data_IF_164075025479
#
_entry.id   IF_164075025479
#
_cell.length_a   1.000
_cell.length_b   1.000
_cell.length_c   1.000
_cell.angle_alpha   90.00
_cell.angle_beta   90.00
_cell.angle_gamma   90.00
#
_symmetry.space_group_name_H-M   'P 1'
#
loop_
_entity.id
_entity.type
_entity.pdbx_description
1 polymer ?
2 branched ?
3 non-polymer ?
4 non-polymer ?
5 non-polymer ?
6 water ?
#
# COMPACT_ATOMS: atom_id res chain seq x y z
C UNK A 1 -20.28 -20.86 14.46
N UNK A 2 -19.87 -20.21 15.56
CA UNK A 2 -18.71 -20.43 16.44
C UNK A 2 -17.40 -20.62 15.69
N UNK A 3 -17.08 -19.67 14.82
CA UNK A 3 -15.92 -19.81 13.94
C UNK A 3 -14.62 -19.55 14.70
N UNK A 4 -14.61 -18.58 15.61
CA UNK A 4 -13.40 -18.23 16.31
C UNK A 4 -13.57 -18.12 17.80
N UNK A 5 -12.62 -17.46 18.47
CA UNK A 5 -12.69 -17.16 19.89
C UNK A 5 -12.57 -15.64 20.05
N UNK A 6 -13.61 -15.03 20.62
CA UNK A 6 -13.62 -13.61 20.92
C UNK A 6 -12.96 -13.33 22.26
N UNK A 7 -12.43 -12.13 22.39
CA UNK A 7 -11.96 -11.61 23.65
C UNK A 7 -11.92 -10.10 23.59
N UNK A 8 -11.57 -9.46 24.71
CA UNK A 8 -11.37 -8.01 24.68
C UNK A 8 -10.16 -7.68 23.82
N UNK A 9 -10.37 -6.90 22.76
CA UNK A 9 -9.34 -6.39 21.87
C UNK A 9 -8.76 -7.45 20.93
N UNK A 10 -9.46 -8.56 20.69
CA UNK A 10 -8.96 -9.49 19.68
C UNK A 10 -10.06 -10.41 19.19
N UNK A 11 -9.77 -11.08 18.09
CA UNK A 11 -10.58 -12.17 17.55
C UNK A 11 -9.60 -13.18 16.97
N UNK A 12 -9.50 -14.35 17.59
CA UNK A 12 -8.67 -15.44 17.09
C UNK A 12 -9.51 -16.28 16.13
N UNK A 13 -9.09 -16.49 14.90
CA UNK A 13 -9.90 -17.27 13.96
C UNK A 13 -9.75 -18.77 14.16
N UNK A 14 -10.06 -19.24 15.37
CA UNK A 14 -9.98 -20.65 15.69
C UNK A 14 -10.99 -20.96 16.80
N UNK A 15 -11.61 -22.13 16.73
CA UNK A 15 -12.63 -22.50 17.73
C UNK A 15 -11.96 -22.94 19.02
N UNK A 16 -12.51 -22.49 20.14
CA UNK A 16 -11.98 -22.86 21.46
C UNK A 16 -12.74 -24.03 22.09
N UNK A 17 -13.43 -24.85 21.28
CA UNK A 17 -14.16 -25.97 21.89
C UNK A 17 -13.23 -26.98 22.56
N UNK A 18 -11.96 -27.00 22.18
CA UNK A 18 -10.95 -27.84 22.82
C UNK A 18 -10.17 -27.12 23.90
N UNK A 19 -10.48 -25.84 24.17
CA UNK A 19 -9.82 -25.11 25.24
C UNK A 19 -8.39 -24.69 24.98
N UNK A 20 -7.87 -24.83 23.76
CA UNK A 20 -6.45 -24.54 23.51
C UNK A 20 -6.18 -23.12 23.04
N UNK A 21 -7.20 -22.33 22.71
CA UNK A 21 -6.98 -20.98 22.21
C UNK A 21 -6.45 -20.09 23.33
N UNK A 22 -5.49 -19.24 23.00
CA UNK A 22 -4.92 -18.28 23.94
C UNK A 22 -4.99 -16.88 23.34
N UNK A 23 -4.95 -15.88 24.22
CA UNK A 23 -4.90 -14.50 23.79
C UNK A 23 -3.72 -14.27 22.85
N UNK A 24 -3.91 -13.62 21.70
CA UNK A 24 -2.77 -13.32 20.81
C UNK A 24 -1.77 -12.33 21.40
N UNK A 25 -2.08 -11.76 22.56
CA UNK A 25 -1.15 -10.90 23.28
C UNK A 25 -0.31 -11.64 24.31
N UNK A 26 -0.60 -12.92 24.60
CA UNK A 26 0.05 -13.60 25.71
C UNK A 26 0.78 -14.89 25.37
N UNK A 27 0.45 -15.56 24.26
CA UNK A 27 0.97 -16.90 24.09
C UNK A 27 0.91 -17.27 22.63
N UNK A 28 1.78 -18.18 22.17
CA UNK A 28 1.89 -18.45 20.73
C UNK A 28 0.65 -19.11 20.15
N UNK A 29 0.36 -18.76 18.90
CA UNK A 29 -0.85 -19.20 18.21
C UNK A 29 -0.59 -20.38 17.28
N UNK A 30 0.06 -21.43 17.79
CA UNK A 30 0.46 -22.56 16.96
C UNK A 30 -0.69 -23.52 16.63
N UNK A 31 -1.92 -23.22 17.07
CA UNK A 31 -3.09 -23.93 16.57
C UNK A 31 -3.60 -23.32 15.27
N UNK A 32 -3.24 -22.06 14.99
CA UNK A 32 -3.55 -21.45 13.70
C UNK A 32 -2.63 -21.97 12.61
N UNK A 33 -1.38 -22.27 12.97
CA UNK A 33 -0.37 -22.60 11.97
C UNK A 33 0.80 -23.26 12.68
N UNK A 34 1.47 -24.14 11.98
CA UNK A 34 2.66 -24.78 12.49
C UNK A 34 3.76 -23.75 12.78
N UNK A 35 4.68 -24.04 13.71
CA UNK A 35 5.80 -23.12 13.92
C UNK A 35 6.57 -22.78 12.64
N UNK A 36 6.84 -23.78 11.78
CA UNK A 36 7.57 -23.50 10.53
C UNK A 36 6.80 -22.54 9.62
N UNK A 37 5.47 -22.49 9.72
CA UNK A 37 4.73 -21.51 8.93
C UNK A 37 4.89 -20.11 9.50
N UNK A 38 5.05 -20.00 10.81
CA UNK A 38 5.42 -18.72 11.39
C UNK A 38 6.81 -18.31 10.93
N UNK A 39 7.73 -19.28 10.83
CA UNK A 39 9.06 -19.00 10.30
C UNK A 39 9.00 -18.52 8.86
N UNK A 40 8.22 -19.21 8.02
CA UNK A 40 8.06 -18.77 6.64
C UNK A 40 7.42 -17.38 6.58
N UNK A 41 6.53 -17.06 7.52
CA UNK A 41 6.08 -15.68 7.62
C UNK A 41 7.24 -14.74 7.93
N UNK A 42 8.13 -15.15 8.86
CA UNK A 42 9.30 -14.35 9.17
C UNK A 42 10.22 -14.20 7.96
N UNK A 43 10.48 -15.31 7.25
CA UNK A 43 11.33 -15.27 6.07
C UNK A 43 10.78 -14.33 5.01
N UNK A 44 9.47 -14.30 4.86
CA UNK A 44 8.85 -13.38 3.91
C UNK A 44 9.06 -11.93 4.32
N UNK A 45 8.91 -11.64 5.62
CA UNK A 45 9.19 -10.29 6.11
C UNK A 45 10.67 -9.93 5.89
N UNK A 46 11.56 -10.89 6.06
CA UNK A 46 12.96 -10.62 5.85
C UNK A 46 13.23 -10.25 4.39
N UNK A 47 12.64 -11.00 3.46
CA UNK A 47 12.76 -10.68 2.04
C UNK A 47 12.27 -9.26 1.77
N UNK A 48 11.09 -8.91 2.28
CA UNK A 48 10.57 -7.57 2.06
C UNK A 48 11.49 -6.51 2.65
N UNK A 49 11.98 -6.72 3.87
CA UNK A 49 12.90 -5.77 4.49
C UNK A 49 14.15 -5.60 3.64
N UNK A 50 14.74 -6.71 3.20
CA UNK A 50 16.03 -6.67 2.54
C UNK A 50 15.94 -6.08 1.14
N UNK A 51 14.82 -6.23 0.45
CA UNK A 51 14.62 -5.57 -0.81
C UNK A 51 14.02 -4.18 -0.63
N UNK A 52 13.12 -4.03 0.34
CA UNK A 52 12.33 -2.81 0.42
C UNK A 52 13.04 -1.65 1.08
N UNK A 53 13.91 -1.92 2.07
CA UNK A 53 14.68 -0.83 2.65
C UNK A 53 15.67 -0.22 1.66
N UNK A 54 16.57 -0.97 1.01
CA UNK A 54 17.57 -0.31 0.15
C UNK A 54 16.93 0.44 -1.01
N UNK A 55 16.01 -0.20 -1.73
CA UNK A 55 15.36 0.45 -2.87
C UNK A 55 14.73 1.77 -2.46
N UNK A 56 13.94 1.76 -1.40
CA UNK A 56 13.25 2.98 -1.00
C UNK A 56 14.20 3.99 -0.37
N UNK A 57 15.21 3.52 0.36
CA UNK A 57 16.17 4.45 0.94
C UNK A 57 17.07 5.03 -0.14
N UNK A 58 17.54 4.19 -1.06
CA UNK A 58 18.35 4.67 -2.18
C UNK A 58 17.60 5.71 -3.00
N UNK A 59 16.27 5.61 -3.06
CA UNK A 59 15.47 6.63 -3.73
C UNK A 59 15.64 7.98 -3.04
N UNK A 60 15.62 8.00 -1.71
CA UNK A 60 15.83 9.25 -0.99
C UNK A 60 17.26 9.72 -1.11
N UNK A 61 18.21 8.78 -1.20
CA UNK A 61 19.62 9.17 -1.15
C UNK A 61 20.04 9.84 -2.45
N UNK A 62 19.69 9.26 -3.60
CA UNK A 62 20.10 9.83 -4.87
C UNK A 62 19.40 11.15 -5.13
N UNK A 63 18.24 11.38 -4.54
CA UNK A 63 17.61 12.69 -4.67
C UNK A 63 18.41 13.77 -3.95
N UNK A 64 19.13 13.39 -2.89
CA UNK A 64 20.01 14.34 -2.22
C UNK A 64 21.23 14.65 -3.08
N UNK A 65 21.71 13.68 -3.85
CA UNK A 65 22.96 13.82 -4.61
C UNK A 65 22.77 14.33 -6.03
N UNK A 66 21.54 14.47 -6.52
CA UNK A 66 21.31 14.78 -7.93
C UNK A 66 20.26 15.87 -8.08
N UNK A 67 20.71 17.09 -8.43
CA UNK A 67 19.84 18.25 -8.46
C UNK A 67 18.69 18.08 -9.45
N UNK A 68 18.92 17.33 -10.53
CA UNK A 68 17.88 17.17 -11.55
C UNK A 68 16.65 16.46 -11.02
N UNK A 69 16.76 15.67 -9.95
CA UNK A 69 15.61 14.93 -9.46
C UNK A 69 14.65 15.77 -8.63
N UNK A 70 15.12 16.90 -8.09
CA UNK A 70 14.31 17.66 -7.13
C UNK A 70 13.34 18.62 -7.81
N UNK A 71 12.55 18.09 -8.74
CA UNK A 71 11.47 18.81 -9.39
C UNK A 71 10.15 18.56 -8.68
N UNK A 72 9.20 19.49 -8.75
CA UNK A 72 7.94 19.31 -7.99
C UNK A 72 7.16 18.07 -8.39
N UNK A 73 7.14 17.72 -9.67
CA UNK A 73 6.48 16.51 -10.14
C UNK A 73 7.06 15.25 -9.53
N UNK A 74 8.22 15.36 -8.88
CA UNK A 74 8.88 14.22 -8.25
C UNK A 74 8.66 14.16 -6.75
N UNK A 75 8.12 15.22 -6.15
CA UNK A 75 7.88 15.21 -4.70
C UNK A 75 7.02 14.01 -4.30
N UNK A 76 5.98 13.70 -5.07
CA UNK A 76 5.06 12.64 -4.68
C UNK A 76 5.75 11.29 -4.72
N UNK A 77 6.79 11.14 -5.54
CA UNK A 77 7.54 9.89 -5.58
C UNK A 77 8.47 9.75 -4.38
N UNK A 78 9.01 10.86 -3.88
CA UNK A 78 9.72 10.80 -2.61
C UNK A 78 8.78 10.45 -1.48
N UNK A 79 7.57 11.02 -1.52
CA UNK A 79 6.53 10.66 -0.56
C UNK A 79 6.24 9.17 -0.60
N UNK A 80 6.11 8.61 -1.81
CA UNK A 80 5.96 7.16 -1.94
C UNK A 80 7.09 6.42 -1.26
N UNK A 81 8.33 6.89 -1.44
CA UNK A 81 9.47 6.21 -0.85
C UNK A 81 9.39 6.23 0.66
N UNK A 82 8.98 7.37 1.24
CA UNK A 82 8.83 7.45 2.69
C UNK A 82 7.71 6.55 3.17
N UNK A 83 6.57 6.53 2.46
CA UNK A 83 5.45 5.69 2.84
C UNK A 83 5.87 4.23 2.89
N UNK A 84 6.59 3.76 1.86
CA UNK A 84 7.08 2.40 1.86
C UNK A 84 8.01 2.12 3.05
N UNK A 85 8.74 3.14 3.51
CA UNK A 85 9.60 2.95 4.66
C UNK A 85 8.78 2.81 5.95
N UNK A 86 7.64 3.50 6.05
CA UNK A 86 6.71 3.25 7.14
C UNK A 86 6.20 1.81 7.11
N UNK A 87 5.96 1.27 5.91
CA UNK A 87 5.55 -0.14 5.81
C UNK A 87 6.69 -1.05 6.24
N UNK A 88 7.91 -0.74 5.81
CA UNK A 88 9.06 -1.60 6.10
C UNK A 88 9.35 -1.65 7.61
N UNK A 89 9.24 -0.51 8.30
CA UNK A 89 9.63 -0.44 9.70
C UNK A 89 8.45 -0.51 10.66
N UNK A 90 7.35 0.18 10.34
CA UNK A 90 6.17 0.06 11.16
C UNK A 90 5.53 -1.31 11.06
N UNK A 91 5.62 -1.94 9.91
CA UNK A 91 4.93 -3.21 9.68
C UNK A 91 5.84 -4.42 9.57
N UNK A 92 6.69 -4.46 8.54
CA UNK A 92 7.42 -5.68 8.24
C UNK A 92 8.42 -6.02 9.35
N UNK A 93 9.04 -5.01 9.95
CA UNK A 93 10.09 -5.26 10.95
C UNK A 93 9.47 -5.75 12.25
N UNK A 94 8.43 -5.08 12.72
CA UNK A 94 7.65 -5.56 13.84
C UNK A 94 7.19 -7.00 13.63
N UNK A 95 6.61 -7.27 12.46
CA UNK A 95 6.03 -8.58 12.19
C UNK A 95 7.09 -9.66 12.12
N UNK A 96 8.29 -9.33 11.65
CA UNK A 96 9.39 -10.28 11.72
C UNK A 96 9.65 -10.69 13.17
N UNK A 97 9.51 -9.74 14.09
CA UNK A 97 9.87 -10.00 15.47
C UNK A 97 8.79 -10.81 16.17
N UNK A 98 7.54 -10.36 16.08
CA UNK A 98 6.41 -11.10 16.66
C UNK A 98 6.25 -12.48 16.03
N UNK A 99 6.41 -12.57 14.70
CA UNK A 99 6.34 -13.86 14.03
C UNK A 99 7.17 -14.93 14.73
N UNK A 100 8.40 -14.59 15.14
CA UNK A 100 9.32 -15.54 15.73
C UNK A 100 8.99 -15.88 17.18
N UNK A 101 8.05 -15.15 17.80
CA UNK A 101 7.40 -15.57 19.03
C UNK A 101 6.11 -16.34 18.79
N UNK A 102 5.47 -16.12 17.64
CA UNK A 102 4.20 -16.78 17.36
C UNK A 102 2.98 -16.05 17.87
N UNK A 103 3.13 -14.80 18.29
CA UNK A 103 1.99 -13.98 18.74
C UNK A 103 2.48 -12.55 18.89
N UNK A 104 1.54 -11.66 19.18
CA UNK A 104 1.82 -10.22 19.18
C UNK A 104 2.32 -9.81 20.56
N UNK A 105 3.63 -9.93 20.76
CA UNK A 105 4.23 -9.78 22.10
C UNK A 105 4.20 -8.37 22.64
N UNK A 106 3.78 -7.39 21.85
CA UNK A 106 3.80 -6.00 22.27
C UNK A 106 2.51 -5.57 22.97
N UNK A 107 1.55 -6.48 23.15
CA UNK A 107 0.33 -6.16 23.86
C UNK A 107 -0.58 -5.25 23.08
N UNK A 108 -1.76 -4.96 23.63
CA UNK A 108 -2.74 -4.13 22.89
C UNK A 108 -2.27 -2.73 22.58
N UNK A 109 -1.39 -2.15 23.39
CA UNK A 109 -0.86 -0.83 23.08
C UNK A 109 0.01 -0.87 21.83
N UNK A 110 0.97 -1.79 21.79
CA UNK A 110 1.73 -1.98 20.57
C UNK A 110 0.88 -2.32 19.37
N UNK A 111 -0.33 -2.83 19.61
CA UNK A 111 -1.23 -3.18 18.52
C UNK A 111 -1.77 -1.93 17.84
N UNK A 112 -2.19 -0.94 18.64
CA UNK A 112 -2.66 0.32 18.07
C UNK A 112 -1.52 1.07 17.38
N UNK A 113 -0.31 1.01 17.96
CA UNK A 113 0.84 1.67 17.37
C UNK A 113 1.25 1.00 16.07
N UNK A 114 1.50 -0.31 16.11
CA UNK A 114 1.93 -1.01 14.91
C UNK A 114 0.83 -1.05 13.87
N UNK A 115 -0.43 -0.96 14.29
CA UNK A 115 -1.52 -0.92 13.35
C UNK A 115 -1.66 0.43 12.69
N UNK A 116 -1.49 1.49 13.49
CA UNK A 116 -1.49 2.85 12.94
C UNK A 116 -0.41 2.99 11.88
N UNK A 117 0.86 2.76 12.26
CA UNK A 117 1.97 3.08 11.35
C UNK A 117 2.01 2.15 10.14
N UNK A 118 1.66 0.87 10.29
CA UNK A 118 1.57 0.00 9.12
C UNK A 118 0.44 0.44 8.20
N UNK A 119 -0.69 0.84 8.78
CA UNK A 119 -1.83 1.24 7.95
C UNK A 119 -1.58 2.60 7.31
N UNK A 120 -1.01 3.53 8.07
CA UNK A 120 -0.67 4.83 7.52
C UNK A 120 0.29 4.70 6.33
N UNK A 121 1.32 3.87 6.48
CA UNK A 121 2.28 3.72 5.41
C UNK A 121 1.66 3.26 4.11
N UNK A 122 0.86 2.19 4.17
CA UNK A 122 0.25 1.66 2.96
C UNK A 122 -0.81 2.59 2.41
N UNK A 123 -1.45 3.36 3.27
CA UNK A 123 -2.45 4.32 2.83
C UNK A 123 -1.82 5.56 2.18
N UNK A 124 -0.65 6.00 2.65
CA UNK A 124 0.07 7.08 1.97
C UNK A 124 0.56 6.61 0.61
N UNK A 125 1.11 5.40 0.54
CA UNK A 125 1.52 4.85 -0.76
C UNK A 125 0.35 4.84 -1.74
N UNK A 126 -0.79 4.31 -1.30
CA UNK A 126 -1.97 4.23 -2.15
C UNK A 126 -2.35 5.60 -2.72
N UNK A 127 -2.48 6.60 -1.85
CA UNK A 127 -2.89 7.92 -2.31
C UNK A 127 -1.78 8.68 -3.03
N UNK A 128 -0.52 8.23 -2.91
CA UNK A 128 0.53 8.80 -3.73
C UNK A 128 0.37 8.36 -5.19
N UNK A 129 0.04 7.08 -5.41
CA UNK A 129 -0.27 6.64 -6.77
C UNK A 129 -1.49 7.35 -7.33
N UNK A 130 -2.46 7.68 -6.48
CA UNK A 130 -3.63 8.42 -6.95
C UNK A 130 -3.24 9.85 -7.30
N UNK A 131 -2.49 10.51 -6.41
CA UNK A 131 -2.11 11.91 -6.64
C UNK A 131 -1.19 12.05 -7.84
N UNK A 132 -0.25 11.10 -8.00
CA UNK A 132 0.63 11.14 -9.17
C UNK A 132 -0.18 11.06 -10.46
N UNK A 133 -1.25 10.25 -10.47
CA UNK A 133 -2.06 10.14 -11.67
C UNK A 133 -2.82 11.44 -11.94
N UNK A 134 -3.31 12.09 -10.88
CA UNK A 134 -3.99 13.37 -11.05
C UNK A 134 -3.03 14.41 -11.61
N UNK A 135 -1.80 14.42 -11.10
CA UNK A 135 -0.83 15.44 -11.50
C UNK A 135 -0.41 15.25 -12.96
N UNK A 136 -0.04 14.01 -13.32
CA UNK A 136 0.26 13.70 -14.72
C UNK A 136 -0.92 14.03 -15.62
N UNK A 137 -2.14 13.77 -15.16
CA UNK A 137 -3.32 14.12 -15.96
C UNK A 137 -3.44 15.62 -16.13
N UNK A 138 -3.18 16.39 -15.07
CA UNK A 138 -3.28 17.84 -15.16
C UNK A 138 -2.20 18.41 -16.07
N UNK A 139 -0.98 17.88 -15.96
CA UNK A 139 0.14 18.41 -16.72
C UNK A 139 -0.01 18.11 -18.22
N UNK A 140 -0.48 16.92 -18.56
CA UNK A 140 -0.57 16.50 -19.96
C UNK A 140 -1.89 16.96 -20.58
N UNK A 141 -3.02 16.54 -20.01
CA UNK A 141 -4.32 16.84 -20.59
C UNK A 141 -4.72 18.31 -20.45
N UNK A 142 -4.03 19.08 -19.62
CA UNK A 142 -4.30 20.49 -19.38
C UNK A 142 -5.81 20.78 -19.24
N UNK A 143 -6.47 20.23 -18.22
CA UNK A 143 -7.91 20.50 -18.06
C UNK A 143 -8.21 21.92 -17.62
N UNK A 144 -7.25 22.63 -17.03
CA UNK A 144 -7.42 24.01 -16.63
C UNK A 144 -6.70 24.91 -17.62
N UNK A 145 -7.38 25.98 -18.05
CA UNK A 145 -6.95 26.79 -19.18
C UNK A 145 -5.56 27.37 -19.01
N UNK A 146 -5.37 28.26 -18.04
CA UNK A 146 -4.09 28.92 -17.80
C UNK A 146 -3.58 28.47 -16.44
N UNK A 147 -2.96 27.28 -16.41
CA UNK A 147 -2.48 26.65 -15.19
C UNK A 147 -1.07 26.13 -15.40
N UNK A 148 -0.23 26.32 -14.39
CA UNK A 148 1.14 25.83 -14.39
C UNK A 148 1.40 25.12 -13.06
N UNK A 149 1.87 23.87 -13.15
CA UNK A 149 2.06 23.03 -11.97
C UNK A 149 3.40 23.37 -11.32
N UNK A 150 3.36 23.91 -10.11
CA UNK A 150 4.58 24.35 -9.45
C UNK A 150 4.82 23.69 -8.10
N UNK A 151 5.74 24.28 -7.33
CA UNK A 151 6.11 23.72 -6.03
C UNK A 151 4.93 23.72 -5.07
N UNK A 152 4.14 24.81 -5.06
CA UNK A 152 3.00 24.90 -4.16
C UNK A 152 1.98 23.81 -4.43
N UNK A 153 1.69 23.54 -5.71
CA UNK A 153 0.73 22.48 -6.03
C UNK A 153 1.27 21.12 -5.63
N UNK A 154 2.57 20.89 -5.81
CA UNK A 154 3.15 19.60 -5.44
C UNK A 154 3.11 19.37 -3.94
N UNK A 155 3.20 20.44 -3.15
CA UNK A 155 3.14 20.29 -1.71
C UNK A 155 1.71 19.99 -1.27
N UNK A 156 0.73 20.65 -1.89
CA UNK A 156 -0.66 20.32 -1.62
C UNK A 156 -0.95 18.85 -1.88
N UNK A 157 -0.44 18.32 -2.99
CA UNK A 157 -0.64 16.91 -3.29
C UNK A 157 -0.07 16.00 -2.22
N UNK A 158 1.14 16.31 -1.73
CA UNK A 158 1.75 15.49 -0.68
C UNK A 158 0.92 15.57 0.59
N UNK A 159 0.59 16.80 1.01
CA UNK A 159 -0.25 16.98 2.19
C UNK A 159 -1.57 16.24 2.06
N UNK A 160 -2.14 16.21 0.85
CA UNK A 160 -3.42 15.55 0.63
C UNK A 160 -3.33 14.05 0.93
N UNK A 161 -2.22 13.41 0.58
CA UNK A 161 -2.08 11.99 0.87
C UNK A 161 -2.03 11.73 2.37
N UNK A 162 -1.38 12.62 3.12
CA UNK A 162 -1.33 12.50 4.57
C UNK A 162 -2.70 12.67 5.20
N UNK A 163 -3.54 13.51 4.58
CA UNK A 163 -4.89 13.70 5.11
C UNK A 163 -5.75 12.48 4.83
N UNK A 164 -5.65 11.92 3.62
CA UNK A 164 -6.43 10.72 3.30
C UNK A 164 -5.97 9.52 4.14
N UNK A 165 -4.66 9.37 4.33
CA UNK A 165 -4.14 8.28 5.13
C UNK A 165 -4.56 8.41 6.59
N UNK A 166 -4.48 9.62 7.14
CA UNK A 166 -5.01 9.85 8.49
C UNK A 166 -6.51 9.60 8.55
N UNK A 167 -7.24 9.92 7.48
CA UNK A 167 -8.68 9.68 7.46
C UNK A 167 -9.02 8.20 7.53
N UNK A 168 -8.07 7.32 7.23
CA UNK A 168 -8.24 5.88 7.40
C UNK A 168 -7.57 5.36 8.65
N UNK A 169 -6.34 5.79 8.93
CA UNK A 169 -5.53 5.16 9.97
C UNK A 169 -5.92 5.62 11.38
N UNK A 170 -6.50 6.82 11.51
CA UNK A 170 -6.72 7.41 12.82
C UNK A 170 -8.07 7.06 13.47
N UNK A 171 -9.19 6.99 12.73
CA UNK A 171 -10.50 6.69 13.39
C UNK A 171 -10.47 5.45 14.27
N UNK A 172 -9.79 4.36 13.88
CA UNK A 172 -9.75 3.20 14.79
C UNK A 172 -9.11 3.47 16.15
N UNK A 173 -8.32 4.54 16.29
CA UNK A 173 -7.77 4.89 17.60
C UNK A 173 -8.76 5.64 18.47
N UNK A 174 -9.85 6.15 17.89
CA UNK A 174 -10.78 7.02 18.59
C UNK A 174 -12.20 6.45 18.63
N UNK A 175 -12.45 5.30 18.00
CA UNK A 175 -13.75 4.67 18.18
C UNK A 175 -14.54 4.26 16.95
N UNK A 176 -14.05 4.55 15.75
CA UNK A 176 -14.66 4.06 14.51
C UNK A 176 -13.79 2.92 13.99
N UNK A 177 -14.31 1.70 14.05
CA UNK A 177 -13.54 0.47 13.87
C UNK A 177 -12.51 0.33 14.99
N UNK A 178 -11.49 -0.50 14.79
CA UNK A 178 -10.52 -0.76 15.83
C UNK A 178 -9.35 -1.52 15.23
N UNK A 179 -8.20 -1.45 15.90
CA UNK A 179 -7.05 -2.27 15.57
C UNK A 179 -7.07 -3.53 16.43
N UNK A 180 -6.80 -4.68 15.79
CA UNK A 180 -6.71 -5.98 16.45
C UNK A 180 -5.68 -6.81 15.68
N UNK A 181 -5.08 -7.83 16.30
CA UNK A 181 -4.25 -8.75 15.52
C UNK A 181 -5.08 -9.38 14.40
N UNK A 182 -4.43 -9.65 13.28
CA UNK A 182 -5.11 -10.22 12.13
C UNK A 182 -4.38 -11.48 11.68
N UNK A 183 -5.09 -12.29 10.91
CA UNK A 183 -4.53 -13.51 10.37
C UNK A 183 -3.87 -14.40 11.40
N UNK A 184 -2.56 -14.58 11.23
CA UNK A 184 -1.80 -15.40 12.16
C UNK A 184 -1.51 -14.67 13.47
N UNK A 185 -2.09 -13.48 13.66
CA UNK A 185 -2.13 -12.75 14.92
C UNK A 185 -0.79 -12.12 15.30
N UNK A 186 0.10 -11.91 14.33
CA UNK A 186 1.38 -11.28 14.60
C UNK A 186 1.45 -9.84 14.11
N UNK A 187 0.56 -9.44 13.21
CA UNK A 187 0.43 -8.07 12.77
C UNK A 187 -0.94 -7.56 13.20
N UNK A 188 -1.06 -6.24 13.39
CA UNK A 188 -2.31 -5.62 13.77
C UNK A 188 -2.82 -4.74 12.64
N UNK A 189 -4.14 -4.64 12.53
CA UNK A 189 -4.75 -3.91 11.44
C UNK A 189 -6.20 -3.57 11.70
N UNK A 190 -6.81 -2.94 10.69
CA UNK A 190 -8.24 -2.63 10.74
C UNK A 190 -9.01 -3.92 10.91
N UNK A 191 -10.11 -3.85 11.65
CA UNK A 191 -10.93 -5.02 11.94
C UNK A 191 -11.98 -5.16 10.85
N UNK A 192 -11.69 -6.01 9.86
CA UNK A 192 -12.68 -6.42 8.87
C UNK A 192 -13.29 -7.78 9.20
N UNK A 193 -12.92 -8.38 10.33
CA UNK A 193 -13.23 -9.77 10.64
C UNK A 193 -14.37 -9.90 11.63
N UNK A 194 -14.91 -8.79 12.12
CA UNK A 194 -15.74 -8.75 13.29
C UNK A 194 -16.76 -7.64 13.13
N UNK A 195 -18.08 -7.92 13.33
CA UNK A 195 -19.12 -6.88 13.27
C UNK A 195 -19.26 -6.11 14.58
N UNK A 196 -18.14 -5.67 15.15
CA UNK A 196 -18.10 -5.01 16.44
C UNK A 196 -19.00 -3.78 16.43
N UNK A 197 -20.15 -3.88 17.09
CA UNK A 197 -21.13 -2.79 17.03
C UNK A 197 -20.71 -1.60 17.89
N UNK A 198 -19.90 -1.84 18.92
CA UNK A 198 -19.49 -0.76 19.80
C UNK A 198 -18.65 0.27 19.06
N UNK A 199 -17.89 -0.17 18.05
CA UNK A 199 -17.10 0.74 17.23
C UNK A 199 -17.62 0.87 15.81
N UNK A 200 -18.86 0.45 15.54
CA UNK A 200 -19.51 0.61 14.24
C UNK A 200 -18.60 0.15 13.10
N UNK A 201 -18.17 -1.12 13.20
CA UNK A 201 -17.25 -1.69 12.23
C UNK A 201 -17.85 -1.71 10.82
N UNK A 202 -19.16 -1.96 10.72
CA UNK A 202 -19.80 -2.11 9.40
C UNK A 202 -19.64 -0.85 8.56
N UNK A 203 -20.03 0.30 9.12
CA UNK A 203 -19.98 1.54 8.37
C UNK A 203 -18.56 1.94 8.01
N UNK A 204 -17.57 1.50 8.80
CA UNK A 204 -16.18 1.79 8.44
C UNK A 204 -15.71 0.91 7.28
N UNK A 205 -16.15 -0.35 7.23
CA UNK A 205 -15.82 -1.21 6.10
C UNK A 205 -16.41 -0.65 4.81
N UNK A 206 -17.66 -0.17 4.87
CA UNK A 206 -18.27 0.46 3.72
C UNK A 206 -17.52 1.73 3.34
N UNK A 207 -17.19 2.55 4.35
CA UNK A 207 -16.41 3.75 4.10
C UNK A 207 -15.07 3.41 3.45
N UNK A 208 -14.42 2.35 3.92
CA UNK A 208 -13.16 1.94 3.30
C UNK A 208 -13.36 1.45 1.88
N UNK A 209 -14.42 0.68 1.65
CA UNK A 209 -14.67 0.12 0.33
C UNK A 209 -14.89 1.22 -0.70
N UNK A 210 -15.64 2.26 -0.33
CA UNK A 210 -15.98 3.31 -1.28
C UNK A 210 -14.83 4.31 -1.43
N UNK A 211 -14.37 4.87 -0.32
CA UNK A 211 -13.45 6.00 -0.36
C UNK A 211 -12.02 5.55 -0.61
N UNK A 212 -11.61 4.42 -0.02
CA UNK A 212 -10.22 4.00 -0.07
C UNK A 212 -10.02 2.77 -0.93
N UNK A 213 -10.97 2.45 -1.79
CA UNK A 213 -10.82 1.30 -2.67
C UNK A 213 -11.46 1.60 -4.02
N UNK A 214 -12.75 1.98 -4.04
CA UNK A 214 -13.41 2.29 -5.31
C UNK A 214 -12.86 3.58 -5.90
N UNK A 215 -12.91 4.68 -5.14
CA UNK A 215 -12.44 5.98 -5.64
C UNK A 215 -11.01 5.91 -6.19
N UNK A 216 -10.04 5.33 -5.48
CA UNK A 216 -8.69 5.26 -6.07
C UNK A 216 -8.66 4.60 -7.43
N UNK A 217 -9.44 3.54 -7.62
CA UNK A 217 -9.44 2.86 -8.92
C UNK A 217 -10.03 3.76 -10.01
N UNK A 218 -11.10 4.48 -9.68
CA UNK A 218 -11.77 5.31 -10.69
C UNK A 218 -10.87 6.48 -11.10
N UNK A 219 -10.17 7.08 -10.14
CA UNK A 219 -9.32 8.22 -10.45
C UNK A 219 -8.12 7.78 -11.27
N UNK A 220 -7.46 6.70 -10.85
CA UNK A 220 -6.32 6.19 -11.58
C UNK A 220 -6.69 5.82 -13.02
N UNK A 221 -7.89 5.25 -13.21
CA UNK A 221 -8.29 4.82 -14.54
C UNK A 221 -8.71 5.99 -15.42
N UNK A 222 -9.50 6.92 -14.88
CA UNK A 222 -9.89 8.10 -15.63
C UNK A 222 -8.67 8.91 -16.05
N UNK A 223 -7.86 9.33 -15.07
CA UNK A 223 -6.68 10.14 -15.35
C UNK A 223 -5.78 9.49 -16.39
N UNK A 224 -5.35 8.27 -16.14
CA UNK A 224 -4.43 7.63 -17.06
C UNK A 224 -5.09 7.32 -18.40
N UNK A 225 -6.38 6.99 -18.40
CA UNK A 225 -7.06 6.77 -19.66
C UNK A 225 -7.16 8.05 -20.47
N UNK A 226 -7.51 9.14 -19.79
CA UNK A 226 -7.61 10.43 -20.48
C UNK A 226 -6.24 10.90 -20.95
N UNK A 227 -5.19 10.54 -20.23
CA UNK A 227 -3.84 10.90 -20.63
C UNK A 227 -3.42 10.11 -21.88
N UNK A 228 -3.61 8.80 -21.87
CA UNK A 228 -3.29 7.99 -23.05
C UNK A 228 -4.07 8.48 -24.25
N UNK A 229 -5.31 8.92 -24.03
CA UNK A 229 -6.11 9.43 -25.14
C UNK A 229 -5.51 10.72 -25.69
N UNK A 230 -5.11 11.65 -24.80
CA UNK A 230 -4.51 12.90 -25.24
C UNK A 230 -3.21 12.66 -25.99
N UNK A 231 -2.35 11.80 -25.46
CA UNK A 231 -1.07 11.54 -26.10
C UNK A 231 -1.27 10.88 -27.47
N UNK A 232 -2.27 10.00 -27.58
CA UNK A 232 -2.49 9.30 -28.84
C UNK A 232 -3.07 10.21 -29.92
N UNK A 233 -3.92 11.18 -29.55
CA UNK A 233 -4.43 12.11 -30.53
C UNK A 233 -3.34 13.06 -31.01
N UNK A 234 -2.47 13.51 -30.10
CA UNK A 234 -1.40 14.41 -30.50
C UNK A 234 -0.41 13.70 -31.43
N UNK A 235 -0.03 12.48 -31.07
CA UNK A 235 0.84 11.69 -31.95
C UNK A 235 0.20 11.51 -33.33
N UNK A 236 -1.12 11.32 -33.38
CA UNK A 236 -1.80 11.08 -34.65
C UNK A 236 -1.64 12.27 -35.59
N UNK A 237 -1.44 13.47 -35.06
CA UNK A 237 -1.28 14.66 -35.87
C UNK A 237 0.17 14.93 -36.26
N UNK A 238 1.12 14.12 -35.80
CA UNK A 238 2.54 14.27 -36.11
C UNK A 238 3.15 12.91 -36.43
N UNK A 239 2.56 12.22 -37.40
CA UNK A 239 2.93 10.83 -37.66
C UNK A 239 4.29 10.66 -38.32
N UNK A 240 4.83 11.67 -39.00
CA UNK A 240 6.18 11.53 -39.55
C UNK A 240 7.27 11.77 -38.51
N UNK A 241 6.93 12.21 -37.31
CA UNK A 241 7.91 12.29 -36.23
C UNK A 241 8.07 10.91 -35.61
N UNK A 242 9.14 10.20 -36.00
CA UNK A 242 9.36 8.85 -35.48
C UNK A 242 9.54 8.85 -33.97
N UNK A 243 10.17 9.89 -33.42
CA UNK A 243 10.36 9.96 -31.98
C UNK A 243 9.04 10.21 -31.26
N UNK A 244 8.18 11.07 -31.82
CA UNK A 244 6.85 11.25 -31.25
C UNK A 244 6.10 9.93 -31.19
N UNK A 245 6.22 9.10 -32.24
CA UNK A 245 5.59 7.79 -32.23
C UNK A 245 6.25 6.88 -31.20
N UNK A 246 7.58 6.89 -31.10
CA UNK A 246 8.26 6.11 -30.08
C UNK A 246 7.87 6.57 -28.69
N UNK A 247 7.81 7.88 -28.47
CA UNK A 247 7.37 8.41 -27.17
C UNK A 247 5.93 8.01 -26.88
N UNK A 248 5.07 7.98 -27.89
CA UNK A 248 3.69 7.56 -27.68
C UNK A 248 3.62 6.11 -27.22
N UNK A 249 4.43 5.23 -27.83
CA UNK A 249 4.36 3.82 -27.49
C UNK A 249 4.84 3.58 -26.06
N UNK A 250 5.89 4.28 -25.63
CA UNK A 250 6.43 4.02 -24.30
C UNK A 250 5.55 4.61 -23.20
N UNK A 251 4.88 5.74 -23.48
CA UNK A 251 3.91 6.25 -22.50
C UNK A 251 2.76 5.28 -22.32
N UNK A 252 2.23 4.78 -23.45
CA UNK A 252 1.14 3.80 -23.38
C UNK A 252 1.60 2.54 -22.65
N UNK A 253 2.78 2.03 -23.01
CA UNK A 253 3.28 0.82 -22.38
C UNK A 253 3.46 1.01 -20.88
N UNK A 254 3.89 2.22 -20.47
CA UNK A 254 4.11 2.50 -19.05
C UNK A 254 2.80 2.66 -18.29
N UNK A 255 1.79 3.26 -18.93
CA UNK A 255 0.48 3.36 -18.28
C UNK A 255 -0.10 1.98 -18.07
N UNK A 256 0.03 1.11 -19.06
CA UNK A 256 -0.47 -0.26 -18.95
C UNK A 256 0.20 -0.98 -17.78
N UNK A 257 1.52 -0.84 -17.67
CA UNK A 257 2.25 -1.49 -16.59
C UNK A 257 1.77 -0.97 -15.24
N UNK A 258 1.64 0.35 -15.10
CA UNK A 258 1.17 0.92 -13.84
C UNK A 258 -0.23 0.41 -13.50
N UNK A 259 -1.14 0.46 -14.48
CA UNK A 259 -2.52 0.10 -14.20
C UNK A 259 -2.63 -1.39 -13.91
N UNK A 260 -1.88 -2.23 -14.64
CA UNK A 260 -1.89 -3.65 -14.35
C UNK A 260 -1.32 -3.94 -12.98
N UNK A 261 -0.20 -3.28 -12.64
CA UNK A 261 0.37 -3.46 -11.31
C UNK A 261 -0.57 -2.99 -10.22
N UNK A 262 -1.38 -1.97 -10.50
CA UNK A 262 -2.35 -1.54 -9.49
C UNK A 262 -3.48 -2.55 -9.36
N UNK A 263 -3.85 -3.21 -10.46
CA UNK A 263 -4.90 -4.22 -10.38
C UNK A 263 -4.42 -5.48 -9.69
N UNK A 264 -3.12 -5.78 -9.78
CA UNK A 264 -2.56 -6.95 -9.10
C UNK A 264 -2.69 -6.79 -7.59
N UNK A 265 -2.68 -5.55 -7.12
CA UNK A 265 -2.90 -5.28 -5.70
C UNK A 265 -4.37 -5.06 -5.37
N UNK A 266 -5.15 -4.58 -6.33
CA UNK A 266 -6.54 -4.21 -6.09
C UNK A 266 -7.51 -5.38 -6.21
N UNK A 267 -7.33 -6.21 -7.24
CA UNK A 267 -8.31 -7.26 -7.51
C UNK A 267 -8.40 -8.31 -6.41
N UNK A 268 -7.33 -8.72 -5.72
CA UNK A 268 -7.52 -9.68 -4.61
C UNK A 268 -8.52 -9.23 -3.57
N UNK A 269 -8.52 -7.94 -3.19
CA UNK A 269 -9.52 -7.45 -2.26
C UNK A 269 -10.92 -7.60 -2.84
N UNK A 270 -11.09 -7.27 -4.11
CA UNK A 270 -12.38 -7.43 -4.75
C UNK A 270 -12.75 -8.91 -4.89
N UNK A 271 -11.76 -9.77 -5.16
CA UNK A 271 -12.03 -11.19 -5.18
C UNK A 271 -12.54 -11.72 -3.86
N UNK A 272 -11.87 -11.34 -2.77
CA UNK A 272 -12.33 -11.73 -1.43
C UNK A 272 -13.65 -11.04 -1.10
N UNK A 273 -13.79 -9.76 -1.44
CA UNK A 273 -15.05 -9.06 -1.25
C UNK A 273 -16.21 -9.82 -1.87
N UNK A 274 -16.06 -10.22 -3.14
CA UNK A 274 -17.06 -11.03 -3.81
C UNK A 274 -17.33 -12.35 -3.10
N UNK A 275 -16.36 -12.87 -2.35
CA UNK A 275 -16.55 -14.07 -1.54
C UNK A 275 -17.18 -13.79 -0.19
N UNK A 276 -17.50 -12.53 0.12
CA UNK A 276 -18.31 -12.20 1.28
C UNK A 276 -19.68 -11.67 0.90
N UNK A 277 -19.82 -11.03 -0.27
CA UNK A 277 -21.14 -10.76 -0.83
C UNK A 277 -21.90 -12.07 -1.04
N UNK A 278 -21.30 -13.00 -1.78
CA UNK A 278 -21.73 -14.40 -1.80
C UNK A 278 -20.91 -15.17 -0.78
N UNK A 279 -21.29 -16.43 -0.55
CA UNK A 279 -20.59 -17.31 0.40
C UNK A 279 -20.46 -16.65 1.78
N UNK A 280 -21.52 -15.97 2.21
CA UNK A 280 -21.45 -15.21 3.46
C UNK A 280 -21.47 -16.11 4.69
N UNK A 281 -22.06 -17.31 4.58
CA UNK A 281 -22.33 -18.10 5.76
C UNK A 281 -21.08 -18.67 6.43
N UNK A 282 -20.14 -19.18 5.63
CA UNK A 282 -19.06 -19.98 6.17
C UNK A 282 -18.05 -19.13 6.95
N UNK A 283 -17.11 -19.82 7.59
CA UNK A 283 -16.03 -19.22 8.35
C UNK A 283 -14.83 -18.95 7.45
N UNK A 284 -13.99 -18.02 7.88
CA UNK A 284 -12.77 -17.65 7.15
C UNK A 284 -11.57 -18.03 8.00
N UNK A 285 -10.67 -18.83 7.43
CA UNK A 285 -9.46 -19.22 8.11
C UNK A 285 -8.56 -18.04 8.38
N UNK A 286 -7.44 -18.27 9.08
CA UNK A 286 -6.48 -17.18 9.34
C UNK A 286 -5.81 -16.64 8.09
N UNK A 287 -6.27 -17.07 6.90
CA UNK A 287 -5.63 -16.73 5.65
C UNK A 287 -6.58 -16.12 4.63
N UNK A 288 -7.89 -16.05 4.91
CA UNK A 288 -8.86 -15.76 3.85
C UNK A 288 -8.84 -14.30 3.40
N UNK A 289 -9.34 -13.40 4.26
CA UNK A 289 -9.25 -11.97 3.95
C UNK A 289 -7.82 -11.44 4.08
N UNK A 290 -6.91 -12.21 4.64
CA UNK A 290 -5.53 -11.80 4.80
C UNK A 290 -4.64 -12.19 3.62
N UNK A 291 -5.19 -12.85 2.60
CA UNK A 291 -4.43 -13.14 1.39
C UNK A 291 -4.17 -11.84 0.62
N UNK A 292 -5.19 -10.99 0.37
CA UNK A 292 -4.89 -9.72 -0.30
C UNK A 292 -3.89 -8.87 0.47
N UNK A 293 -4.02 -8.81 1.80
CA UNK A 293 -3.05 -8.06 2.60
C UNK A 293 -1.68 -8.73 2.51
N UNK A 294 -1.64 -10.06 2.59
CA UNK A 294 -0.39 -10.78 2.44
C UNK A 294 0.38 -10.34 1.19
N UNK A 295 -0.30 -10.30 0.05
CA UNK A 295 0.41 -10.02 -1.19
C UNK A 295 0.57 -8.53 -1.47
N UNK A 296 -0.37 -7.70 -0.98
CA UNK A 296 -0.22 -6.24 -1.11
C UNK A 296 1.05 -5.70 -0.46
N UNK A 297 1.62 -6.41 0.53
CA UNK A 297 2.84 -5.94 1.17
C UNK A 297 3.97 -5.79 0.16
N UNK A 298 4.00 -6.67 -0.85
CA UNK A 298 5.02 -6.65 -1.89
C UNK A 298 5.03 -5.32 -2.66
N UNK A 299 3.94 -4.55 -2.62
CA UNK A 299 3.94 -3.24 -3.25
C UNK A 299 5.05 -2.33 -2.71
N UNK A 300 5.57 -2.61 -1.51
CA UNK A 300 6.69 -1.84 -0.99
C UNK A 300 7.94 -2.05 -1.82
N UNK A 301 8.01 -3.13 -2.58
CA UNK A 301 9.15 -3.42 -3.44
C UNK A 301 8.86 -3.08 -4.91
N UNK A 302 7.73 -3.56 -5.47
CA UNK A 302 7.56 -3.41 -6.91
C UNK A 302 7.09 -2.02 -7.31
N UNK A 303 6.43 -1.28 -6.41
CA UNK A 303 6.05 0.10 -6.74
C UNK A 303 7.27 0.98 -6.99
N UNK A 304 8.26 1.08 -6.09
CA UNK A 304 9.45 1.87 -6.44
C UNK A 304 10.20 1.32 -7.65
N UNK A 305 10.12 0.01 -7.90
CA UNK A 305 10.75 -0.53 -9.11
C UNK A 305 10.08 0.04 -10.35
N UNK A 306 8.75 0.19 -10.31
CA UNK A 306 7.99 0.62 -11.47
C UNK A 306 8.04 2.14 -11.64
N UNK A 307 7.80 2.89 -10.56
CA UNK A 307 7.68 4.34 -10.63
C UNK A 307 9.00 5.10 -10.54
N UNK A 308 10.01 4.55 -9.88
CA UNK A 308 11.27 5.23 -9.68
C UNK A 308 12.40 4.56 -10.47
N UNK A 309 12.55 3.24 -10.32
CA UNK A 309 13.65 2.55 -10.95
C UNK A 309 13.51 2.50 -12.47
N UNK A 310 12.29 2.45 -12.97
CA UNK A 310 12.07 2.49 -14.41
C UNK A 310 12.04 3.90 -14.96
N UNK A 311 11.99 4.90 -14.09
CA UNK A 311 12.17 6.29 -14.50
C UNK A 311 13.58 6.48 -15.06
N UNK A 312 13.67 6.93 -16.31
CA UNK A 312 14.96 7.06 -16.97
C UNK A 312 15.91 7.95 -16.18
N UNK A 313 15.38 8.97 -15.50
CA UNK A 313 16.21 9.89 -14.72
C UNK A 313 16.82 9.18 -13.51
N UNK A 314 15.97 8.75 -12.57
CA UNK A 314 16.43 8.10 -11.35
C UNK A 314 17.44 7.00 -11.66
N UNK A 315 17.16 6.18 -12.68
CA UNK A 315 18.00 5.02 -12.93
C UNK A 315 19.46 5.42 -13.14
N UNK A 316 19.69 6.43 -14.00
CA UNK A 316 21.06 6.88 -14.24
C UNK A 316 21.64 7.56 -13.01
N UNK A 317 20.85 8.37 -12.31
CA UNK A 317 21.28 8.93 -11.03
C UNK A 317 21.75 7.83 -10.07
N UNK A 318 20.92 6.80 -9.86
CA UNK A 318 21.28 5.76 -8.89
C UNK A 318 22.51 4.98 -9.33
N UNK A 319 22.71 4.78 -10.64
CA UNK A 319 23.88 4.07 -11.11
C UNK A 319 25.15 4.86 -10.78
N UNK A 320 25.11 6.17 -11.01
CA UNK A 320 26.24 7.02 -10.67
C UNK A 320 26.51 7.01 -9.17
N UNK A 321 25.45 7.06 -8.36
CA UNK A 321 25.62 7.06 -6.92
C UNK A 321 26.20 5.75 -6.42
N UNK A 322 25.66 4.63 -6.92
CA UNK A 322 26.14 3.32 -6.53
C UNK A 322 27.58 3.12 -6.96
N UNK A 323 27.94 3.66 -8.11
CA UNK A 323 29.27 3.50 -8.64
C UNK A 323 30.28 4.57 -8.25
N UNK A 324 30.09 5.09 -7.04
CA UNK A 324 31.03 6.04 -6.43
C UNK A 324 31.30 7.26 -7.30
N UNK A 325 30.31 7.62 -8.12
CA UNK A 325 30.39 8.79 -8.95
C UNK A 325 30.67 8.53 -10.42
N UNK A 326 31.28 7.40 -10.75
CA UNK A 326 31.66 7.12 -12.12
C UNK A 326 30.55 6.36 -12.84
N UNK A 327 30.53 6.50 -14.17
CA UNK A 327 29.53 5.87 -15.04
C UNK A 327 28.10 6.22 -14.61
X LIG B 1 -10.40 -21.10 25.73
X LIG B 1 -10.10 -19.74 26.40
X LIG B 1 -9.28 -19.94 27.68
X LIG B 1 -9.83 -21.03 28.57
X LIG B 1 -10.08 -22.29 27.75
X LIG B 1 -10.75 -23.39 28.53
X LIG B 1 -9.75 -17.59 25.28
X LIG B 1 -8.88 -16.81 24.34
X LIG B 1 -9.40 -18.85 25.49
X LIG B 1 -9.21 -18.71 28.39
X LIG B 1 -8.81 -21.31 29.53
X LIG B 1 -10.95 -21.98 26.67
X LIG B 1 -11.91 -22.91 29.18
X LIG B 1 -10.72 -17.08 25.84
X LIG B 2 -9.28 -21.36 30.88
X LIG B 2 -8.25 -22.20 31.63
X LIG B 2 -8.63 -22.29 33.11
X LIG B 2 -8.83 -20.90 33.68
X LIG B 2 -9.85 -20.13 32.85
X LIG B 2 -10.05 -18.72 33.34
X LIG B 2 -7.20 -23.93 30.22
X LIG B 2 -7.29 -25.34 29.73
X LIG B 2 -8.17 -23.54 31.05
X LIG B 2 -7.59 -22.96 33.80
X LIG B 2 -9.35 -20.98 35.00
X LIG B 2 -9.38 -20.06 31.49
X LIG B 2 -10.85 -17.94 32.47
X LIG B 2 -6.29 -23.17 29.86
X LIG B 3 -8.41 -20.50 35.96
X LIG B 3 -9.27 -20.37 37.19
X LIG B 3 -8.42 -19.97 38.39
X LIG B 3 -7.18 -20.86 38.53
X LIG B 3 -6.42 -20.99 37.20
X LIG B 3 -5.33 -22.02 37.25
X LIG B 3 -9.88 -21.63 37.47
X LIG B 3 -9.19 -19.99 39.58
X LIG B 3 -6.31 -20.31 39.50
X LIG B 3 -7.36 -21.41 36.18
X LIG B 3 -5.96 -23.29 37.23
X LIG B 4 -9.74 -18.67 39.85
X LIG B 4 -10.12 -18.67 41.31
X LIG B 4 -11.29 -19.63 41.55
X LIG B 4 -12.49 -19.33 40.62
X LIG B 4 -12.03 -19.28 39.16
X LIG B 4 -13.12 -18.77 38.21
X LIG B 4 -10.60 -17.37 41.66
X LIG B 4 -11.71 -19.65 42.91
X LIG B 4 -13.49 -20.34 40.73
X LIG B 4 -10.89 -18.38 39.05
X LIG B 4 -12.73 -18.99 36.85
X LIG B 5 -4.97 -24.32 37.05
X LIG B 5 -5.64 -25.49 36.28
X LIG B 5 -6.55 -26.35 37.18
X LIG B 5 -5.94 -26.59 38.60
X LIG B 5 -5.46 -25.27 39.19
X LIG B 5 -4.84 -25.40 40.57
X LIG B 5 -4.68 -26.38 35.71
X LIG B 5 -6.87 -27.59 36.57
X LIG B 5 -6.92 -27.18 39.46
X LIG B 5 -4.46 -24.72 38.32
X LIG B 5 -4.66 -24.08 41.10
X LIG C 1 28.28 0.77 -10.67
X LIG C 1 27.27 1.19 -11.24
X LIG C 1 28.34 -0.45 -9.78
X LIG C 1 29.32 -0.32 -8.62
X LIG C 1 29.75 -1.66 -8.04
X LIG C 1 28.58 -2.45 -7.48
X LIG C 1 28.83 -3.94 -7.61
X LIG C 1 28.25 -4.75 -6.46
X LIG C 1 26.79 -5.03 -6.67
X LIG C 1 26.30 -6.15 -5.75
X LIG C 1 24.84 -5.97 -5.42
X LIG C 1 24.16 -7.30 -5.15
X LIG C 1 24.63 -7.94 -3.87
X LIG C 1 23.85 -9.20 -3.59
X LIG C 1 23.75 -9.55 -2.11
X LIG C 1 22.62 -10.54 -1.91
X LIG C 1 22.36 -10.86 -0.46
X LIG D 1 -3.32 -3.36 4.29
X LIG D 1 -2.77 -3.49 2.98
X LIG D 1 -4.21 -4.55 4.60
X LIG D 1 -5.27 -4.61 3.64
X LIG D 1 -4.75 -4.47 6.02
X LIG D 1 -5.43 -5.69 6.34
X LIG D 1 -3.59 -4.26 7.00
X LIG D 1 -4.10 -3.97 8.31
X LIG D 1 -2.75 -3.07 6.57
X LIG D 1 -2.27 -3.25 5.24
X LIG D 1 -1.55 -2.90 7.51
X LIG D 1 -0.61 -3.93 7.24
X LIG D 1 -2.35 -2.23 2.47
X LIG D 1 -2.14 -2.28 0.97
X LIG D 1 -1.65 -0.93 0.46
X LIG D 1 -1.30 -0.98 -1.02
X LIG D 1 -0.61 0.32 -1.47
X LIG D 1 -0.20 0.24 -2.94
X LIG D 1 -1.40 0.05 -3.85
X LIG D 1 -0.98 -0.53 -5.18
X LIG E 1 -1.16 -12.95 7.77
X LIG E 1 -2.27 -13.81 7.54
X LIG E 1 -1.47 -11.55 7.20
X LIG E 1 -1.59 -11.64 5.78
X LIG E 1 -0.40 -10.52 7.58
X LIG E 1 -0.86 -9.22 7.16
X LIG E 1 -0.19 -10.56 9.09
X LIG E 1 0.81 -9.61 9.53
X LIG E 1 0.17 -11.98 9.53
X LIG E 1 -0.85 -12.91 9.17
X LIG E 1 0.40 -12.11 11.03
X LIG E 1 -0.56 -11.31 11.74
X LIG E 1 -1.85 -15.09 7.10
X LIG E 1 -2.23 -15.23 5.63
X LIG E 1 -1.22 -16.10 4.88
X LIG E 1 -1.54 -16.23 3.40
X LIG E 1 -0.46 -17.08 2.73
X LIG E 1 -0.69 -17.27 1.25
X LIG E 1 0.42 -18.14 0.68
X LIG E 1 0.11 -18.54 -0.74
X LIG F 1 11.39 -17.00 22.30
X LIG F 1 11.90 -15.74 21.89
X LIG F 1 12.00 -17.31 23.67
X LIG F 1 13.40 -17.55 23.52
X LIG F 1 11.32 -18.50 24.33
X LIG F 1 11.77 -18.62 25.70
X LIG F 1 9.81 -18.33 24.32
X LIG F 1 9.19 -19.50 24.87
X LIG F 1 9.34 -18.12 22.88
X LIG F 1 9.97 -16.96 22.33
X LIG F 1 7.82 -17.95 22.78
X LIG F 1 7.40 -18.18 21.44
X LIG F 1 11.88 -15.53 20.48
X LIG F 1 12.72 -14.28 20.20
X LIG F 1 12.78 -13.98 18.71
X LIG F 1 13.55 -12.69 18.44
X LIG F 1 13.78 -12.55 16.94
X LIG F 1 14.74 -11.41 16.60
X LIG F 1 14.84 -11.28 15.09
X LIG F 1 15.77 -10.17 14.67
X LIG G 1 -3.26 0.66 -27.57
X LIG G 1 -3.27 0.38 -26.17
X LIG G 1 -2.10 -0.10 -28.22
X LIG G 1 -0.87 0.50 -27.81
X LIG G 1 -2.15 -0.04 -29.74
X LIG G 1 -1.19 -0.95 -30.28
X LIG G 1 -3.55 -0.39 -30.24
X LIG G 1 -3.61 -0.19 -31.65
X LIG G 1 -4.59 0.48 -29.55
X LIG G 1 -4.52 0.29 -28.13
X LIG G 1 -6.00 0.18 -30.04
X LIG G 1 -6.10 0.54 -31.43
X LIG G 1 -4.27 1.13 -25.49
X LIG G 1 -4.09 0.93 -23.99
X LIG G 1 -4.79 2.03 -23.19
X LIG G 1 -4.60 1.79 -21.69
X LIG G 1 -5.46 2.77 -20.92
X LIG G 1 -5.36 2.53 -19.42
X LIG G 1 -6.55 3.15 -18.72
X LIG G 1 -6.27 3.45 -17.28
X LIG H 1 5.09 -30.77 5.37
X LIG H 1 5.72 -30.04 4.34
X LIG H 1 6.19 -31.44 6.21
X LIG H 1 6.87 -32.43 5.42
X LIG H 1 5.62 -32.07 7.48
X LIG H 1 6.68 -32.62 8.28
X LIG H 1 4.87 -30.99 8.25
X LIG H 1 4.36 -31.55 9.48
X LIG H 1 3.75 -30.43 7.38
X LIG H 1 4.27 -29.89 6.16
X LIG H 1 2.96 -29.34 8.10
X LIG H 1 2.90 -29.63 9.50
X LIG H 1 4.83 -29.23 3.56
X LIG H 1 5.67 -28.17 2.85
X LIG H 1 4.93 -27.52 1.68
X LIG H 1 5.86 -26.54 0.96
X LIG H 1 5.44 -26.36 -0.50
X LIG H 1 6.55 -25.72 -1.33
X LIG H 1 6.30 -25.90 -2.83
X LIG H 1 7.47 -25.40 -3.65
X LIG I 1 -9.91 -3.53 2.95
X LIG I 1 -8.97 -2.35 3.15
X LIG I 1 -7.07 -1.22 2.09
X LIG I 1 -6.49 -0.48 -0.24
X LIG I 1 -6.58 -0.16 -2.66
X LIG I 1 -5.54 -1.48 -0.37
X LIG I 1 -8.91 -2.26 0.67
X LIG I 1 -10.41 -2.08 0.86
X LIG I 1 -5.60 -1.19 -2.75
X LIG I 1 -5.10 -1.84 -1.68
X LIG I 1 -14.36 -3.87 2.23
X LIG I 1 -13.02 -3.79 1.95
X LIG I 1 -12.37 -4.75 1.18
X LIG I 1 -13.00 -5.83 0.64
X LIG I 1 -14.37 -5.93 0.92
X LIG I 1 -15.02 -4.98 1.68
X LIG I 1 -11.04 -4.41 1.07
X LIG I 1 -10.88 -3.20 1.81
X LIG I 1 -12.13 -2.82 2.35
X LIG I 1 -8.16 -2.09 1.95
X LIG I 1 -7.00 -0.06 1.11
X LIG I 1 -7.01 0.16 -1.35
X LIG I 1 -7.06 0.44 -3.61
X LIG I 1 -6.24 -1.39 2.99
X LIG I 1 -5.14 -1.56 -4.33
#
# INVERSE_FOLDING_TARGET
XMCGTEGPNFYVPFSNKTGVVRSPFEAPQYYLAEPWQFSMLAAYMFLLIMLGFPINFLTLYVTVQHKKLRTPLNYILLNLAVADLFMVFGGFTTTLYTSLHGYFVFGPTGCNLEGFFATLGGEIALWSLVVLAIERYVVVCKPMSNFRFGENHAIMGVAFTWVMALACAAPPLVGWSRYIPEGMQCSCGIDYYTPHEETNNESFVIYMFVVHFIIPLIVIFFCYGQLVFTVKEAAAQQQESATTQKAEKEVTRMVIIMVIAFLICWLPYAGVAFYIFTHQGSCFGPIFMTIPAFFAKTSAVYNPVIYIMMNKQFRNCMVTTLCCGKNPLGDDEASTTVSKTETSQVAPA
NAG C1 C2 C3 C4 C5 C6 C7 C8 N2 O3 O4 O5 O6 O7
NAG C1 C2 C3 C4 C5 C6 C7 C8 N2 O3 O4 O5 O6 O7
BMA C1 C2 C3 C4 C5 C6 O2 O3 O4 O5 O6
MAN C1 C2 C3 C4 C5 C6 O2 O3 O4 O5 O6
MAN C1 C2 C3 C4 C5 C6 O2 O3 O4 O5 O6
PLM C1 O2 C2 C3 C4 C5 C6 C7 C8 C9 CA CB CC CD CE CF CG
BOG C1 O1 C2 O2 C3 O3 C4 O4 C5 O5 C6 O6 C1' C2' C3' C4' C5' C6' C7' C8'
BOG C1 O1 C2 O2 C3 O3 C4 O4 C5 O5 C6 O6 C1' C2' C3' C4' C5' C6' C7' C8'
BOG C1 O1 C2 O2 C3 O3 C4 O4 C5 O5 C6 O6 C1' C2' C3' C4' C5' C6' C7' C8'
BOG C1 O1 C2 O2 C3 O3 C4 O4 C5 O5 C6 O6 C1' C2' C3' C4' C5' C6' C7' C8'
BOG C1 O1 C2 O2 C3 O3 C4 O4 C5 O5 C6 O6 C1' C2' C3' C4' C5' C6' C7' C8'
DL2 C10 C11 C13 C15 C17 C19 C21 C22 C23 C25 C1 C2 C3 C4 C5 C6 O7 C8 O9 N12 C14 N16 O18 O20 CL
#
